data_IF_652395439429
#
_entry.id   IF_652395439429
#
_cell.length_a   1.000
_cell.length_b   1.000
_cell.length_c   1.000
_cell.angle_alpha   90.00
_cell.angle_beta   90.00
_cell.angle_gamma   90.00
#
_symmetry.space_group_name_H-M   'P 1'
#
loop_
_entity.id
_entity.type
_entity.pdbx_description
1 polymer ?
#
# COMPACT_ATOMS: atom_id res chain seq x y z
N UNK A 1 0.75 11.48 1.52
CA UNK A 1 1.26 12.39 -0.05
C UNK A 1 2.51 13.13 0.00
N UNK A 2 2.84 13.99 1.45
CA UNK A 2 4.03 15.15 0.97
C UNK A 2 5.26 13.75 0.61
N UNK A 3 5.36 12.79 1.76
CA UNK A 3 6.58 11.79 1.73
C UNK A 3 6.66 11.15 -0.29
N UNK A 4 5.35 10.95 -0.53
CA UNK A 4 5.53 10.38 -2.29
C UNK A 4 5.97 11.08 -2.81
N UNK A 5 5.16 12.93 -2.95
CA UNK A 5 5.22 13.66 -3.96
C UNK A 5 6.56 14.29 -4.02
N UNK A 6 7.28 14.35 -2.60
CA UNK A 6 8.17 15.29 -2.33
C UNK A 6 9.79 14.34 -2.97
N UNK A 7 9.75 12.56 -2.70
CA UNK A 7 10.39 11.28 -2.99
C UNK A 7 10.47 11.49 -4.76
N UNK A 8 9.11 11.27 -5.49
CA UNK A 8 8.70 11.22 -6.94
C UNK A 8 9.29 12.34 -7.30
N UNK A 9 9.29 13.49 -7.01
CA UNK A 9 9.48 15.49 -7.47
C UNK A 9 11.02 15.50 -7.82
N UNK A 10 11.58 14.79 -6.62
CA UNK A 10 12.84 15.00 -6.42
C UNK A 10 13.90 13.65 -7.74
N UNK A 11 13.41 13.37 -7.88
CA UNK A 11 13.97 12.36 -8.87
C UNK A 11 13.46 12.22 -9.88
N UNK A 12 12.15 12.58 -10.68
CA UNK A 12 11.82 12.79 -12.09
C UNK A 12 11.53 14.45 -12.21
N UNK A 13 11.53 14.69 -13.78
CA UNK A 13 11.75 15.84 -14.70
C UNK A 13 11.14 15.64 -15.64
N UNK A 14 10.75 17.03 -16.36
CA UNK A 14 10.21 16.93 -17.78
C UNK A 14 10.78 15.72 -18.81
N UNK A 15 10.03 14.88 -19.50
CA UNK A 15 10.38 13.83 -20.30
C UNK A 15 11.03 12.96 -19.43
N UNK A 16 10.92 12.40 -18.55
CA UNK A 16 11.30 11.12 -17.70
C UNK A 16 9.88 10.49 -17.48
N UNK A 17 10.55 9.41 -17.26
CA UNK A 17 9.22 7.49 -17.31
C UNK A 17 8.99 7.32 -16.64
N UNK A 18 8.08 6.42 -15.61
CA UNK A 18 7.92 5.74 -14.41
C UNK A 18 6.61 4.91 -14.71
N UNK A 19 7.50 3.36 -14.77
CA UNK A 19 6.75 2.22 -14.56
C UNK A 19 6.36 1.74 -12.80
N UNK A 20 4.77 1.84 -12.69
CA UNK A 20 4.50 1.59 -11.52
C UNK A 20 3.25 0.50 -11.99
N UNK A 21 2.54 -0.01 -11.02
CA UNK A 21 1.45 -0.57 -10.98
C UNK A 21 -0.04 0.14 -10.70
N UNK A 22 -1.09 -0.36 -11.29
CA UNK A 22 -2.51 -0.03 -11.00
C UNK A 22 -2.96 0.20 -9.83
N UNK A 23 -2.41 -1.10 -8.80
CA UNK A 23 -2.94 -1.67 -7.85
C UNK A 23 -2.39 -0.58 -7.07
N UNK A 24 -2.07 0.58 -6.96
CA UNK A 24 -1.80 1.31 -5.63
C UNK A 24 -2.35 2.08 -4.82
N UNK A 25 -2.02 2.79 -3.90
CA UNK A 25 -2.98 4.04 -3.13
C UNK A 25 -3.39 4.83 -4.05
N UNK A 26 -4.72 4.90 -3.99
CA UNK A 26 -5.42 5.70 -4.82
C UNK A 26 -4.90 7.63 -4.67
N UNK A 27 -4.49 7.66 -3.65
CA UNK A 27 -3.74 9.11 -3.46
C UNK A 27 -2.13 9.31 -4.62
N UNK A 28 -1.81 8.00 -4.74
CA UNK A 28 -0.60 8.01 -5.56
C UNK A 28 -0.80 7.58 -7.16
N UNK A 29 -1.73 6.47 -7.15
CA UNK A 29 -2.99 6.90 -8.36
C UNK A 29 -3.20 8.21 -9.55
N UNK A 30 -3.92 8.98 -8.41
CA UNK A 30 -4.10 10.16 -8.67
C UNK A 30 -3.27 11.29 -8.72
N UNK A 31 -1.81 11.28 -7.91
CA UNK A 31 -1.04 12.08 -8.45
C UNK A 31 -0.44 11.64 -9.59
N UNK A 32 0.10 10.40 -10.23
CA UNK A 32 0.58 10.00 -11.05
C UNK A 32 0.23 10.44 -12.65
N UNK A 33 -1.73 10.09 -12.49
CA UNK A 33 -2.34 9.78 -13.63
C UNK A 33 -3.07 11.53 -13.51
N UNK A 34 -3.11 12.00 -12.63
CA UNK A 34 -3.49 13.35 -13.17
C UNK A 34 -2.78 14.55 -13.32
N UNK A 35 -1.52 14.69 -12.25
CA UNK A 35 -0.20 15.45 -12.24
C UNK A 35 0.56 15.64 -12.91
N UNK A 36 1.38 14.38 -12.92
CA UNK A 36 2.78 14.15 -13.46
C UNK A 36 2.31 14.31 -15.04
N UNK A 37 1.33 14.16 -15.90
CA UNK A 37 1.12 14.69 -16.65
C UNK A 37 1.68 15.69 -17.48
N UNK A 38 1.27 16.85 -16.73
CA UNK A 38 1.02 17.98 -15.98
C UNK A 38 2.47 19.01 -16.28
N UNK A 39 3.59 17.93 -15.48
CA UNK A 39 5.03 18.30 -15.60
C UNK A 39 5.80 17.76 -16.61
N UNK A 40 4.94 16.91 -17.60
CA UNK A 40 5.57 16.45 -18.51
C UNK A 40 6.63 14.81 -18.25
N UNK A 41 5.94 14.59 -17.33
CA UNK A 41 6.47 12.94 -16.83
C UNK A 41 5.48 11.85 -17.02
N UNK A 42 6.15 10.78 -18.14
CA UNK A 42 5.04 9.77 -18.03
C UNK A 42 5.02 8.58 -17.42
N UNK A 43 3.80 8.08 -17.04
CA UNK A 43 3.58 7.00 -16.49
C UNK A 43 2.93 5.70 -17.25
N UNK A 44 3.45 4.70 -16.84
CA UNK A 44 2.79 3.32 -17.48
C UNK A 44 2.96 2.24 -16.29
N UNK A 45 1.36 2.26 -16.25
CA UNK A 45 0.96 0.94 -15.38
C UNK A 45 1.00 -0.38 -15.96
N UNK A 46 1.61 -1.70 -15.10
CA UNK A 46 1.86 -2.70 -15.10
C UNK A 46 0.85 -3.87 -14.26
N UNK A 47 1.43 -4.87 -14.74
CA UNK A 47 0.68 -5.35 -13.41
C UNK A 47 1.59 -6.22 -12.65
N UNK A 48 1.29 -5.94 -11.15
CA UNK A 48 2.01 -6.30 -9.69
C UNK A 48 2.43 -7.74 -9.83
N UNK A 49 1.86 -8.58 -10.36
CA UNK A 49 1.99 -10.15 -10.24
C UNK A 49 2.69 -10.53 -11.26
N UNK A 50 3.25 -9.45 -12.73
CA UNK A 50 3.94 -10.08 -13.48
C UNK A 50 5.16 -9.43 -13.70
N UNK A 51 6.65 -9.49 -13.12
CA UNK A 51 7.72 -8.74 -13.55
C UNK A 51 8.20 -8.63 -14.75
N UNK A 52 7.55 -9.50 -16.12
CA UNK A 52 7.48 -9.18 -17.25
C UNK A 52 6.97 -8.33 -17.80
N UNK A 53 5.52 -7.89 -17.55
CA UNK A 53 4.83 -6.83 -17.73
C UNK A 53 5.74 -4.94 -17.40
N UNK A 54 6.34 -5.34 -16.44
CA UNK A 54 6.94 -4.20 -15.82
C UNK A 54 8.14 -3.94 -16.64
N UNK A 55 9.08 -5.01 -16.84
CA UNK A 55 10.29 -4.93 -18.12
C UNK A 55 9.84 -4.48 -19.23
N UNK A 56 8.75 -4.84 -19.69
CA UNK A 56 8.02 -5.09 -21.18
C UNK A 56 7.70 -3.09 -21.41
N UNK A 57 7.28 -2.29 -20.00
CA UNK A 57 7.04 -0.95 -20.37
C UNK A 57 7.94 -0.31 -19.63
N UNK A 58 9.17 -0.74 -19.43
CA UNK A 58 10.55 0.31 -19.08
C UNK A 58 10.94 0.48 -21.03
N UNK A 59 11.50 2.05 -20.73
CA UNK A 59 11.98 2.60 -22.19
C UNK A 59 13.43 3.43 -22.00
N UNK A 60 13.87 4.28 -22.66
CA UNK A 60 15.01 4.44 -22.96
C UNK A 60 14.34 6.10 -22.16
N UNK A 61 13.60 6.76 -21.44
CA UNK A 61 13.42 7.98 -20.29
C UNK A 61 13.10 7.33 -18.90
N UNK A 62 12.67 5.80 -18.94
CA UNK A 62 12.46 5.39 -17.86
C UNK A 62 13.50 5.62 -16.41
N UNK A 63 13.00 6.18 -15.77
CA UNK A 63 13.89 6.70 -14.23
C UNK A 63 13.98 6.01 -13.02
N UNK A 64 12.17 5.76 -12.73
CA UNK A 64 11.98 4.77 -11.88
C UNK A 64 10.96 3.64 -11.54
N UNK A 65 11.11 3.02 -10.81
CA UNK A 65 10.24 1.73 -10.79
C UNK A 65 9.09 1.64 -9.17
N UNK A 66 8.08 2.35 -9.41
CA UNK A 66 7.58 2.20 -7.88
C UNK A 66 5.96 0.95 -7.55
N UNK A 67 6.69 0.54 -6.49
CA UNK A 67 5.32 -0.66 -6.20
C UNK A 67 4.84 -0.31 -4.57
N UNK A 68 4.04 -1.16 -4.67
CA UNK A 68 3.77 -1.61 -3.34
C UNK A 68 4.02 -2.84 -2.64
N UNK A 69 4.79 -2.84 -1.34
CA UNK A 69 4.82 -4.39 -0.51
C UNK A 69 3.47 -5.44 -1.01
N UNK A 70 2.42 -4.55 -0.29
CA UNK A 70 1.22 -4.93 -0.16
C UNK A 70 -0.23 -3.82 -0.89
N UNK A 71 -0.62 -4.40 -1.92
CA UNK A 71 -1.10 -3.39 -2.70
C UNK A 71 -2.53 -3.00 -1.64
N UNK A 72 -3.25 -2.11 -1.56
CA UNK A 72 -4.71 -1.64 -1.51
C UNK A 72 -5.54 -1.40 -2.76
N UNK A 73 -6.98 -2.25 -2.39
CA UNK A 73 -7.36 -2.68 -1.41
C UNK A 73 -7.52 -4.36 -1.24
N UNK A 74 -6.67 -4.70 -2.51
CA UNK A 74 -7.25 -6.39 -2.89
C UNK A 74 -5.86 -7.20 -2.08
N UNK A 75 -5.22 -6.40 -1.57
CA UNK A 75 -3.78 -6.96 -0.87
C UNK A 75 -2.76 -8.06 -1.75
N UNK A 76 -2.87 -7.56 -3.45
CA UNK A 76 -1.49 -8.31 -3.91
C UNK A 76 -0.81 -7.99 -3.42
N UNK A 77 0.49 -9.22 -3.25
CA UNK A 77 1.85 -9.07 -2.78
C UNK A 77 2.84 -8.68 -3.82
N UNK A 78 3.83 -8.23 -3.98
CA UNK A 78 4.38 -7.27 -4.84
C UNK A 78 5.98 -8.53 -4.73
N UNK A 79 6.55 -9.16 -5.47
CA UNK A 79 7.83 -10.17 -6.00
C UNK A 79 8.58 -8.76 -5.53
N UNK A 80 9.15 -8.60 -4.59
CA UNK A 80 10.31 -7.53 -3.81
C UNK A 80 11.67 -7.74 -4.73
N UNK A 81 11.72 -9.01 -4.78
CA UNK A 81 12.90 -9.69 -5.20
C UNK A 81 13.52 -9.27 -6.59
N UNK A 82 12.14 -9.92 -7.13
CA UNK A 82 12.07 -9.69 -9.16
C UNK A 82 12.55 -8.23 -9.21
N UNK A 83 11.46 -7.26 -8.14
CA UNK A 83 11.59 -5.84 -9.09
C UNK A 83 13.00 -5.35 -8.95
N UNK A 84 13.45 -5.65 -7.36
CA UNK A 84 14.59 -4.89 -7.26
C UNK A 84 15.96 -5.36 -8.19
N UNK A 85 15.56 -6.66 -8.53
CA UNK A 85 16.91 -7.09 -9.72
C UNK A 85 16.30 -6.61 -10.75
N UNK A 86 15.10 -6.36 -11.55
CA UNK A 86 14.80 -5.64 -12.65
C UNK A 86 15.10 -4.48 -12.45
N UNK A 87 14.59 -3.65 -10.85
CA UNK A 87 15.26 -2.15 -11.67
C UNK A 87 17.12 -1.98 -11.82
N UNK A 88 17.89 -2.74 -10.91
CA UNK A 88 18.86 -2.96 -10.73
C UNK A 88 20.08 -3.20 -12.12
N UNK A 89 19.34 -4.46 -13.06
CA UNK A 89 19.15 -4.35 -14.60
C UNK A 89 19.16 -3.23 -15.45
N UNK A 90 17.94 -2.77 -15.30
CA UNK A 90 18.10 -1.80 -16.00
C UNK A 90 18.22 -0.25 -15.39
N UNK A 91 19.12 0.00 -14.66
CA UNK A 91 19.64 1.18 -13.70
C UNK A 91 18.46 2.09 -13.26
N UNK A 92 17.81 1.56 -12.92
CA UNK A 92 16.84 2.42 -12.35
C UNK A 92 16.65 2.29 -11.24
N UNK A 93 15.82 3.43 -10.79
CA UNK A 93 15.76 3.81 -8.88
C UNK A 93 14.56 2.93 -8.26
N UNK A 94 14.92 2.30 -7.54
CA UNK A 94 13.54 1.72 -6.97
C UNK A 94 12.64 1.99 -6.11
N UNK A 95 11.48 2.23 -5.78
CA UNK A 95 10.59 3.23 -4.84
C UNK A 95 9.64 1.91 -4.04
N UNK A 96 9.54 1.93 -3.12
CA UNK A 96 8.62 0.73 -2.87
C UNK A 96 7.95 1.32 -1.48
N UNK A 97 6.37 1.38 -1.22
CA UNK A 97 5.53 1.69 -0.46
C UNK A 97 5.06 0.81 0.40
N UNK A 98 6.49 0.67 1.71
CA UNK A 98 5.83 -0.43 2.29
C UNK A 98 5.09 -0.43 3.77
N UNK A 99 3.59 0.49 3.43
CA UNK A 99 2.71 0.64 4.54
C UNK A 99 1.82 -0.21 5.30
N UNK A 100 1.53 -1.18 4.38
CA UNK A 100 1.04 -2.78 4.97
C UNK A 100 1.85 -3.69 5.46
N UNK A 101 3.10 -3.97 4.84
CA UNK A 101 4.03 -4.63 5.39
C UNK A 101 4.40 -4.45 6.88
N UNK A 102 4.87 -3.56 6.99
CA UNK A 102 5.66 -2.51 7.64
C UNK A 102 7.13 -2.74 7.91
N UNK A 103 8.06 -2.14 8.47
CA UNK A 103 9.39 -2.89 8.82
C UNK A 103 9.16 -3.77 9.48
N UNK A 104 8.52 -4.61 10.46
CA UNK A 104 7.80 -5.73 11.03
C UNK A 104 8.10 -6.97 10.00
N UNK A 105 7.46 -6.84 8.91
CA UNK A 105 7.00 -7.75 8.41
C UNK A 105 7.61 -7.78 6.80
N UNK A 106 8.58 -6.46 6.50
CA UNK A 106 9.15 -6.87 5.09
C UNK A 106 9.79 -5.46 5.10
N UNK A 107 11.48 -5.87 5.06
CA UNK A 107 12.72 -4.71 5.43
C UNK A 107 13.27 -4.22 3.68
N UNK A 108 12.65 -4.08 2.52
CA UNK A 108 13.01 -3.54 1.70
C UNK A 108 14.29 -3.15 1.30
N UNK A 109 14.88 -2.21 1.91
CA UNK A 109 16.19 -1.83 1.87
C UNK A 109 17.33 -3.03 1.40
N UNK A 110 16.76 -4.53 2.79
CA UNK A 110 17.64 -5.43 2.83
C UNK A 110 17.74 -6.08 1.84
N UNK A 111 16.61 -5.99 0.55
CA UNK A 111 16.13 -6.70 -0.59
C UNK A 111 17.03 -6.05 -1.81
N UNK A 112 16.95 -4.91 -1.30
CA UNK A 112 17.93 -3.96 -2.78
C UNK A 112 17.36 -2.67 -2.92
N UNK A 113 16.45 -2.60 -2.92
CA UNK A 113 15.35 -0.83 -3.30
C UNK A 113 16.17 -0.13 -2.49
N UNK A 114 16.29 1.27 -3.43
CA UNK A 114 16.78 2.58 -3.13
C UNK A 114 16.07 3.11 -1.81
N UNK A 115 14.96 3.18 -2.14
CA UNK A 115 13.88 4.21 -1.48
C UNK A 115 12.82 3.05 -0.69
N UNK A 116 12.19 3.51 0.56
CA UNK A 116 11.06 2.79 1.20
C UNK A 116 10.27 4.04 1.67
N UNK A 117 8.64 4.05 0.95
CA UNK A 117 7.76 5.40 2.29
C UNK A 117 6.83 4.20 2.73
N UNK A 118 6.54 4.76 3.67
CA UNK A 118 5.34 4.65 4.87
C UNK A 118 4.90 5.60 4.91
N UNK A 119 3.42 5.72 4.89
CA UNK A 119 2.77 6.31 5.99
C UNK A 119 2.87 6.13 7.19
N UNK A 120 3.20 7.14 7.82
CA UNK A 120 3.57 7.24 9.25
C UNK A 120 2.29 7.17 9.75
N UNK A 121 0.98 7.73 9.43
CA UNK A 121 -0.45 7.84 9.60
C UNK A 121 -0.90 6.61 10.62
N UNK A 122 -0.21 5.14 9.38
CA UNK A 122 -0.85 4.17 9.88
C UNK A 122 -0.58 3.06 10.54
N UNK A 123 -0.01 2.00 10.32
CA UNK A 123 0.62 0.92 11.74
C UNK A 123 2.05 1.90 12.60
N UNK A 124 3.26 2.63 11.68
CA UNK A 124 3.69 2.84 12.35
C UNK A 124 3.36 3.77 13.49
N UNK A 125 2.16 4.49 13.58
CA UNK A 125 2.14 5.57 14.50
C UNK A 125 1.06 4.38 15.41
N UNK A 126 -0.19 4.01 14.88
CA UNK A 126 -0.85 2.88 15.22
C UNK A 126 -2.10 3.50 16.45
N UNK A 127 -2.42 5.05 16.49
CA UNK A 127 -3.13 5.68 16.97
C UNK A 127 -4.11 6.69 16.84
N UNK A 128 -4.44 6.55 15.57
CA UNK A 128 -4.89 7.62 14.65
C UNK A 128 -5.31 8.85 14.86
N UNK A 129 -4.15 9.27 15.61
CA UNK A 129 -4.30 11.01 16.26
C UNK A 129 -2.97 12.00 15.18
N UNK A 130 -2.74 11.25 14.03
CA UNK A 130 -1.77 12.01 12.90
C UNK A 130 -1.96 11.55 11.60
N UNK A 131 -1.20 12.58 11.02
CA UNK A 131 -0.87 12.39 9.59
C UNK A 131 0.49 12.61 9.27
N UNK A 132 1.32 11.83 8.57
CA UNK A 132 2.59 11.79 8.30
C UNK A 132 3.18 10.95 7.44
N UNK A 133 4.05 10.95 6.45
CA UNK A 133 5.38 10.20 6.02
C UNK A 133 6.04 10.12 6.15
N UNK A 134 7.11 9.00 5.88
CA UNK A 134 8.28 8.43 6.35
C UNK A 134 9.23 8.39 4.96
N UNK A 135 10.38 8.51 4.59
CA UNK A 135 10.84 8.18 3.76
C UNK A 135 12.40 7.61 4.05
N UNK A 136 12.75 6.55 3.95
CA UNK A 136 14.05 5.73 4.31
C UNK A 136 14.50 5.22 2.88
N UNK A 137 16.29 5.36 2.81
CA UNK A 137 16.88 4.52 2.10
C UNK A 137 18.53 5.49 1.57
N UNK A 138 18.95 5.28 0.60
CA UNK A 138 20.09 5.78 -0.12
C UNK A 138 20.17 7.37 0.72
N UNK A 139 21.39 7.75 1.04
CA UNK A 139 21.51 9.27 1.61
C UNK A 139 21.30 10.48 0.27
N UNK A 140 21.80 9.81 -0.83
CA UNK A 140 21.94 10.40 -1.83
C UNK A 140 20.69 10.97 -2.33
N UNK A 141 19.95 10.32 -2.53
CA UNK A 141 18.34 10.33 -2.83
C UNK A 141 17.60 10.68 -1.69
N UNK A 142 17.84 10.56 -0.41
CA UNK A 142 17.24 11.27 0.92
C UNK A 142 17.63 12.75 1.12
N UNK A 143 18.39 12.59 0.50
CA UNK A 143 19.39 14.58 0.59
C UNK A 143 18.09 15.25 -0.45
N UNK A 144 17.58 14.55 -1.86
CA UNK A 144 16.78 15.18 -2.90
C UNK A 144 15.35 15.29 -2.50
N UNK A 145 14.78 14.31 -1.51
CA UNK A 145 13.75 14.24 -0.96
C UNK A 145 13.30 15.15 0.19
N UNK A 146 14.51 15.52 1.06
CA UNK A 146 14.68 16.29 1.69
C UNK A 146 14.13 17.60 1.31
N UNK A 147 15.23 18.22 0.36
CA UNK A 147 15.26 19.18 0.09
C UNK A 147 13.75 20.10 -1.17
N UNK A 148 13.44 18.94 -1.39
CA UNK A 148 11.71 18.93 -2.37
C UNK A 148 10.93 18.98 -1.06
N UNK A 149 11.02 18.33 -0.28
CA UNK A 149 10.14 18.41 1.35
C UNK A 149 10.19 19.99 1.23
N UNK A 150 11.22 20.35 1.76
CA UNK A 150 11.35 21.47 2.30
C UNK A 150 10.65 22.60 1.30
N UNK A 151 11.00 22.68 0.02
CA UNK A 151 10.66 23.63 -0.74
C UNK A 151 9.34 23.88 -1.13
N UNK A 152 8.51 22.62 -1.29
CA UNK A 152 7.07 21.86 -1.69
C UNK A 152 6.19 22.32 -0.21
N UNK A 153 7.09 22.59 1.08
CA UNK A 153 5.99 22.53 2.07
C UNK A 153 5.22 21.48 2.79
N UNK A 154 5.83 20.00 2.80
CA UNK A 154 5.75 18.99 2.99
C UNK A 154 6.33 18.63 4.36
N UNK A 155 6.84 19.69 5.29
CA UNK A 155 7.43 19.53 6.42
C UNK A 155 6.45 19.18 7.57
N UNK A 156 6.43 18.08 8.42
CA UNK A 156 6.28 17.43 9.39
C UNK A 156 5.87 18.56 10.61
N UNK A 157 5.15 18.97 11.25
CA UNK A 157 5.37 19.52 12.81
C UNK A 157 5.61 18.87 14.35
N UNK A 158 6.67 19.69 14.77
CA UNK A 158 7.12 18.99 15.83
C UNK A 158 6.14 17.82 16.90
N UNK A 159 5.22 18.22 17.25
CA UNK A 159 4.28 17.65 17.81
C UNK A 159 3.78 16.34 16.89
N UNK A 160 3.16 16.37 16.08
CA UNK A 160 3.21 15.27 15.29
C UNK A 160 4.41 14.36 14.73
N UNK A 161 5.97 14.87 14.79
CA UNK A 161 7.01 14.10 15.09
C UNK A 161 7.31 13.51 16.34
N UNK A 162 6.64 13.87 17.54
CA UNK A 162 7.22 13.28 18.64
C UNK A 162 6.00 12.58 19.07
N UNK A 163 4.31 12.72 18.26
CA UNK A 163 3.43 11.46 18.65
C UNK A 163 4.00 10.12 17.63
N UNK A 164 4.70 10.49 16.40
CA UNK A 164 4.96 9.02 16.14
C UNK A 164 5.91 8.59 15.80
N UNK A 165 7.28 9.19 17.06
CA UNK A 165 7.88 8.10 17.13
C UNK A 165 7.25 7.49 18.76
N UNK A 166 6.84 8.09 19.63
CA UNK A 166 5.87 7.75 20.38
C UNK A 166 5.16 6.22 20.38
N UNK A 167 4.61 6.36 19.07
CA UNK A 167 3.52 5.46 18.31
C UNK A 167 4.79 4.19 17.78
N UNK A 168 5.59 4.55 16.87
CA UNK A 168 6.63 3.32 16.23
C UNK A 168 7.52 2.74 17.51
N UNK A 169 7.46 3.09 19.06
CA UNK A 169 7.91 2.36 20.31
C UNK A 169 7.37 1.17 20.71
N UNK A 170 5.96 1.14 20.07
CA UNK A 170 4.77 -0.20 20.32
C UNK A 170 5.08 -1.22 18.90
N UNK A 171 5.27 -0.23 18.40
CA UNK A 171 5.25 -0.96 16.79
C UNK A 171 5.15 -2.79 17.05
N UNK A 172 6.55 -3.39 17.41
CA UNK A 172 6.81 -4.42 17.71
C UNK A 172 6.34 -5.04 18.98
N UNK A 173 5.43 -4.63 19.18
CA UNK A 173 4.26 -5.47 20.49
C UNK A 173 2.89 -5.17 19.94
N UNK A 174 3.00 -4.15 19.03
CA UNK A 174 1.19 -4.23 18.15
C UNK A 174 1.06 -5.21 17.15
N UNK A 175 1.77 -5.67 16.26
CA UNK A 175 1.83 -5.50 14.70
C UNK A 175 1.79 -7.44 15.58
N UNK A 176 2.35 -7.99 16.20
CA UNK A 176 1.95 -9.76 16.51
C UNK A 176 0.57 -9.81 16.49
N UNK A 177 -0.11 -9.01 17.23
CA UNK A 177 -1.66 -8.99 17.50
C UNK A 177 -2.28 -8.32 16.57
N UNK A 178 -1.97 -7.53 15.86
CA UNK A 178 -2.90 -7.18 14.26
C UNK A 178 -2.80 -8.41 13.82
N UNK A 179 -1.26 -9.19 13.48
CA UNK A 179 -1.50 -9.77 12.26
C UNK A 179 -1.97 -11.48 12.78
N UNK A 180 -1.99 -11.90 14.29
CA UNK A 180 -2.53 -13.10 14.34
C UNK A 180 -4.35 -12.52 14.28
N UNK A 181 -4.71 -11.60 14.59
CA UNK A 181 -6.15 -11.74 14.66
C UNK A 181 -6.54 -11.03 13.16
N UNK A 182 -5.84 -10.63 12.22
CA UNK A 182 -6.29 -10.88 10.76
C UNK A 182 -6.49 -12.07 10.12
N UNK A 183 -5.39 -12.80 10.42
CA UNK A 183 -5.27 -14.34 9.87
C UNK A 183 -6.09 -15.01 10.70
N UNK A 184 -6.79 -15.08 12.02
CA UNK A 184 -7.66 -16.04 12.17
C UNK A 184 -8.75 -15.68 11.62
N UNK A 185 -9.45 -14.28 11.56
CA UNK A 185 -10.59 -13.46 10.77
C UNK A 185 -10.62 -14.11 9.52
N UNK A 186 -9.77 -13.62 8.84
CA UNK A 186 -9.50 -13.95 7.54
C UNK A 186 -9.89 -15.70 7.07
N UNK A 187 -9.16 -16.75 8.16
CA UNK A 187 -9.58 -17.72 8.18
C UNK A 187 -11.06 -18.41 8.72
N UNK A 188 -11.44 -17.52 9.31
CA UNK A 188 -13.06 -17.95 9.58
C UNK A 188 -13.99 -17.59 8.32
N UNK A 189 -13.19 -16.69 7.70
CA UNK A 189 -14.15 -16.05 6.63
C UNK A 189 -14.31 -17.15 5.69
N UNK A 190 -13.51 -17.55 5.28
CA UNK A 190 -12.95 -18.17 3.93
C UNK A 190 -13.44 -19.66 3.73
N UNK A 191 -14.08 -20.17 4.84
CA UNK A 191 -15.01 -21.16 4.90
C UNK A 191 -16.62 -20.83 5.06
N UNK A 192 -16.93 -19.58 5.14
CA UNK A 192 -18.38 -18.75 5.14
C UNK A 192 -19.10 -18.98 3.84
N UNK A 193 -20.33 -19.44 4.08
CA UNK A 193 -21.60 -19.69 3.07
C UNK A 193 -21.69 -18.08 2.55
N UNK A 194 -21.65 -16.96 3.30
CA UNK A 194 -22.20 -15.41 2.74
C UNK A 194 -20.57 -15.55 2.05
N UNK A 195 -19.77 -15.63 2.10
CA UNK A 195 -18.34 -15.09 1.28
C UNK A 195 -18.43 -15.91 0.27
N UNK A 196 -17.38 -14.73 -0.70
CA UNK A 196 -17.11 -15.34 -2.55
C UNK A 196 -15.62 -15.32 -2.32
N UNK A 197 -14.90 -14.68 -1.60
CA UNK A 197 -13.66 -14.84 -1.87
C UNK A 197 -12.91 -14.27 -0.54
N UNK A 198 -11.53 -14.44 0.11
CA UNK A 198 -10.63 -14.15 0.93
C UNK A 198 -9.09 -13.82 0.66
N UNK A 199 -9.00 -12.17 0.33
CA UNK A 199 -7.76 -11.92 0.44
C UNK A 199 -7.09 -11.65 1.61
N UNK A 200 -5.79 -12.84 1.66
CA UNK A 200 -4.92 -12.44 3.24
C UNK A 200 -3.35 -13.09 2.72
N UNK A 201 -2.46 -12.60 3.49
CA UNK A 201 -1.42 -13.11 2.98
C UNK A 201 -1.33 -14.81 3.72
N UNK A 202 -1.56 -14.82 4.71
CA UNK A 202 -1.48 -15.70 5.19
C UNK A 202 -2.36 -17.28 5.22
N UNK A 203 -3.14 -16.84 4.01
CA UNK A 203 -4.23 -18.27 3.47
C UNK A 203 -3.37 -19.36 2.76
N UNK A 204 -3.16 -20.23 3.08
CA UNK A 204 -2.58 -21.03 1.35
C UNK A 204 -3.19 -20.88 -0.04
N UNK A 205 -4.97 -20.99 0.44
CA UNK A 205 -6.01 -20.63 -1.11
C UNK A 205 -5.50 -18.97 -1.67
N UNK A 206 -4.66 -18.31 -1.02
CA UNK A 206 -4.61 -17.11 -1.30
C UNK A 206 -3.24 -17.00 -2.77
N UNK A 207 -3.81 -16.59 -3.55
CA UNK A 207 -3.12 -16.41 -4.75
C UNK A 207 -1.46 -16.22 -5.06
N UNK A 208 -1.47 -15.09 -3.98
CA UNK A 208 -0.14 -14.45 -4.32
C UNK A 208 0.22 -15.25 -2.60
N UNK A 209 0.65 -16.30 -1.84
CA UNK A 209 0.72 -17.07 -0.73
C UNK A 209 2.06 -17.19 -0.77
N UNK A 210 2.77 -18.05 -1.85
CA UNK A 210 3.99 -18.02 -1.68
C UNK A 210 5.09 -16.61 -1.80
N UNK A 211 4.92 -15.89 -2.93
CA UNK A 211 5.31 -14.81 -3.09
C UNK A 211 5.24 -14.36 -1.22
N UNK A 212 4.17 -14.22 -0.57
CA UNK A 212 3.72 -13.57 0.72
C UNK A 212 5.03 -14.00 1.29
N UNK A 213 4.79 -15.28 1.62
CA UNK A 213 5.54 -16.03 2.68
C UNK A 213 7.39 -16.15 2.98
N UNK A 214 7.38 -15.37 1.17
CA UNK A 214 9.26 -15.41 1.31
C UNK A 214 9.16 -13.44 1.60
N UNK A 215 8.12 -12.21 1.08
CA UNK A 215 8.11 -10.67 0.70
C UNK A 215 7.73 -10.82 2.15
N UNK A 216 6.91 -10.99 2.80
CA UNK A 216 6.46 -10.52 4.67
C UNK A 216 6.00 -11.37 4.82
N UNK A 217 6.63 -12.49 5.48
CA UNK A 217 6.45 -13.81 6.54
C UNK A 217 5.75 -13.67 7.82
N UNK A 218 5.69 -12.72 8.46
CA UNK A 218 4.20 -12.14 9.31
C UNK A 218 3.39 -11.92 9.25
N UNK A 219 2.72 -11.48 7.35
CA UNK A 219 1.70 -10.82 7.13
C UNK A 219 1.44 -9.67 7.46
N UNK A 220 0.48 -9.36 7.53
CA UNK A 220 -0.15 -7.71 7.75
C UNK A 220 -1.64 -7.80 8.41
N UNK A 221 -2.33 -6.88 9.46
CA UNK A 221 -2.92 -6.17 10.15
C UNK A 221 -4.11 -6.31 9.28
N UNK A 222 -4.31 -6.18 8.13
CA UNK A 222 -5.34 -5.79 7.16
C UNK A 222 -5.87 -7.11 6.36
N UNK A 223 -6.81 -6.83 5.65
CA UNK A 223 -8.00 -8.04 5.14
C UNK A 223 -8.96 -7.90 3.97
N UNK A 224 -9.06 -8.31 3.43
CA UNK A 224 -10.11 -8.48 2.26
C UNK A 224 -10.76 -9.31 2.29
N UNK A 225 -12.34 -8.92 1.62
CA UNK A 225 -13.16 -10.22 1.13
C UNK A 225 -14.54 -9.53 0.26
N UNK A 226 -14.83 -10.66 -0.30
CA UNK A 226 -16.21 -10.31 -0.69
C UNK A 226 -17.30 -11.14 -0.63
N UNK A 227 -18.53 -10.18 -0.01
CA UNK A 227 -19.76 -10.75 0.24
C UNK A 227 -20.48 -11.01 -0.88
N UNK A 228 -21.27 -12.36 -0.37
CA UNK A 228 -22.29 -12.74 -1.48
C UNK A 228 -23.71 -11.55 -1.60
N UNK A 229 -24.03 -11.08 -2.61
CA UNK A 229 -25.25 -10.62 -2.70
C UNK A 229 -24.55 -8.74 -2.86
N UNK A 230 -23.34 -8.91 -3.63
CA UNK A 230 -22.99 -7.69 -4.07
C UNK A 230 -22.75 -6.71 -3.07
N UNK A 231 -22.91 -5.03 -3.45
CA UNK A 231 -22.66 -4.12 -2.54
C UNK A 231 -23.83 -3.71 -1.29
N UNK A 232 -24.96 -4.06 -1.75
CA UNK A 232 -26.16 -3.43 -1.16
C UNK A 232 -25.91 -4.83 0.21
N UNK A 233 -25.30 -6.37 0.18
CA UNK A 233 -24.94 -7.15 1.59
C UNK A 233 -23.86 -6.61 2.18
N UNK A 234 -22.39 -6.14 1.46
CA UNK A 234 -21.53 -5.70 1.89
C UNK A 234 -22.46 -4.22 3.15
N UNK A 235 -22.79 -3.55 2.46
CA UNK A 235 -23.23 -2.21 3.07
C UNK A 235 -24.20 -2.97 4.16
N UNK A 236 -25.23 -3.86 4.37
CA UNK A 236 -25.74 -4.33 5.30
C UNK A 236 -24.72 -5.34 6.09
N UNK A 237 -24.02 -5.48 5.89
CA UNK A 237 -22.70 -6.16 6.35
C UNK A 237 -22.34 -5.61 7.54
N UNK A 238 -21.56 -4.38 6.94
CA UNK A 238 -21.08 -3.43 7.31
C UNK A 238 -21.77 -2.48 9.10
N UNK A 239 -23.02 -2.31 8.39
CA UNK A 239 -24.01 -2.01 9.31
C UNK A 239 -24.59 -2.25 10.60
N UNK A 240 -24.76 -3.73 10.03
CA UNK A 240 -24.78 -5.18 11.37
C UNK A 240 -23.28 -5.14 12.49
N UNK A 241 -22.48 -4.60 12.01
CA UNK A 241 -21.45 -4.25 12.98
C UNK A 241 -20.98 -3.62 14.19
N UNK A 242 -20.74 -4.60 15.43
CA UNK A 242 -21.14 -3.24 17.36
C UNK A 242 -19.85 -2.53 17.71
N UNK A 243 -18.67 -3.41 17.18
CA UNK A 243 -17.45 -3.46 17.69
C UNK A 243 -16.57 -2.42 16.67
N UNK A 244 -16.57 -2.59 15.67
CA UNK A 244 -15.79 -2.23 14.27
C UNK A 244 -16.45 -1.26 13.37
N UNK A 245 -15.77 -0.09 13.65
CA UNK A 245 -16.14 1.15 13.42
C UNK A 245 -16.17 1.26 11.26
N UNK A 246 -17.30 1.66 10.98
CA UNK A 246 -17.40 2.24 9.15
C UNK A 246 -16.55 3.64 9.46
N UNK A 247 -15.12 3.21 8.74
CA UNK A 247 -14.30 4.46 8.31
C UNK A 247 -13.43 4.33 7.22
N UNK A 248 -12.59 4.99 6.96
CA UNK A 248 -11.34 4.92 6.29
C UNK A 248 -10.26 5.11 6.93
N UNK A 249 -9.17 4.96 6.38
CA UNK A 249 -7.87 4.92 7.13
C UNK A 249 -7.66 3.39 7.53
N UNK A 250 -6.84 2.91 8.79
CA UNK A 250 -6.50 1.73 8.60
C UNK A 250 -5.18 1.69 9.70
N UNK A 251 -4.46 0.82 10.56
CA UNK A 251 -3.52 0.43 10.89
C UNK A 251 -3.63 1.15 12.71
N UNK A 252 -4.19 1.58 13.23
CA UNK A 252 -4.76 1.84 14.31
C UNK A 252 -5.16 0.42 15.71
N UNK A 253 -4.93 0.72 16.23
CA UNK A 253 -5.37 -0.11 17.70
C UNK A 253 -7.03 -0.39 17.53
N UNK A 254 -7.61 0.38 16.87
CA UNK A 254 -9.13 -0.11 16.57
C UNK A 254 -9.41 -0.93 15.84
N UNK A 255 -10.41 -1.34 15.27
CA UNK A 255 -11.01 -2.23 13.97
C UNK A 255 -11.87 -1.36 13.14
N UNK A 256 -10.96 -0.62 11.39
CA UNK A 256 -11.90 -0.66 10.46
C UNK A 256 -12.68 -1.26 9.58
N UNK A 257 -13.99 -0.78 9.26
CA UNK A 257 -13.92 -1.86 7.95
C UNK A 257 -14.38 -0.35 6.92
N UNK A 258 -14.27 -0.51 5.47
CA UNK A 258 -14.60 -0.02 4.61
C UNK A 258 -14.82 -1.09 3.46
N UNK A 259 -16.12 -0.36 1.84
CA UNK A 259 -16.55 -0.20 1.48
C UNK A 259 -15.52 0.56 -0.21
N UNK A 260 -14.34 -0.48 -0.66
CA UNK A 260 -13.63 0.57 -1.46
C UNK A 260 -14.33 1.71 -2.34
N UNK A 261 -15.09 1.16 -3.14
CA UNK A 261 -16.42 1.36 -4.23
C UNK A 261 -17.18 2.79 -3.74
N UNK A 262 -17.11 2.82 -2.71
CA UNK A 262 -18.10 4.31 -1.85
C UNK A 262 -16.49 4.93 -0.78
N UNK A 263 -15.90 4.70 -1.22
CA UNK A 263 -14.46 5.22 -0.87
C UNK A 263 -13.55 5.11 -1.17
N UNK A 264 -12.88 4.77 -0.89
CA UNK A 264 -11.05 4.95 -1.76
C UNK A 264 -11.09 5.16 -3.20
N UNK A 265 -11.95 4.27 -4.01
CA UNK A 265 -12.11 4.29 -4.98
C UNK A 265 -13.34 4.44 -5.66
N UNK A 266 -14.36 5.33 -5.00
CA UNK A 266 -15.37 5.69 -5.67
C UNK A 266 -15.59 6.23 -6.58
N UNK A 267 -14.13 7.06 -7.34
CA UNK A 267 -13.87 7.98 -8.85
C UNK A 267 -13.06 7.27 -9.28
N UNK A 268 -13.21 5.84 -9.47
CA UNK A 268 -12.29 4.85 -10.01
C UNK A 268 -13.51 4.38 -10.61
N UNK A 269 -13.59 4.41 -12.53
CA UNK A 269 -14.25 3.64 -12.92
C UNK A 269 -14.41 2.20 -12.75
N UNK A 270 -15.93 1.63 -12.89
CA UNK A 270 -16.13 0.63 -12.39
C UNK A 270 -15.71 -0.77 -13.49
N UNK A 271 -15.40 -0.47 -14.24
CA UNK A 271 -14.43 -1.98 -14.94
C UNK A 271 -13.15 -1.39 -14.76
N UNK A 272 -12.35 -0.39 -14.26
CA UNK A 272 -11.12 -0.21 -13.92
C UNK A 272 -11.27 -0.66 -12.64
N UNK A 273 -12.05 -1.01 -11.31
CA UNK A 273 -12.09 -1.71 -10.06
C UNK A 273 -12.19 -3.00 -10.35
N UNK A 274 -12.93 -3.63 -11.14
CA UNK A 274 -13.43 -4.86 -11.73
C UNK A 274 -11.91 -5.58 -11.88
N UNK A 275 -11.62 -4.97 -12.91
CA UNK A 275 -10.27 -5.34 -13.39
C UNK A 275 -9.09 -5.76 -12.20
N UNK A 276 -8.76 -4.73 -11.26
CA UNK A 276 -7.95 -4.78 -10.26
C UNK A 276 -8.39 -5.57 -8.96
N UNK A 277 -10.19 -6.11 -9.07
CA UNK A 277 -10.21 -7.63 -8.32
C UNK A 277 -10.99 -7.09 -7.45
N UNK A 278 -11.53 -5.44 -7.26
CA UNK A 278 -12.66 -5.05 -6.36
C UNK A 278 -13.78 -5.45 -7.14
N UNK A 279 -14.07 -6.52 -6.83
CA UNK A 279 -15.68 -7.19 -7.74
C UNK A 279 -16.70 -6.69 -6.71
N UNK A 280 -17.91 -6.61 -6.99
CA UNK A 280 -19.31 -6.11 -6.42
C UNK A 280 -19.66 -7.13 -4.90
N UNK A 281 -19.64 -6.38 -4.06
CA UNK A 281 -19.70 -6.77 -2.68
C UNK A 281 -18.51 -6.59 -1.61
N UNK A 282 -17.13 -5.86 -2.20
CA UNK A 282 -16.13 -5.84 -1.44
C UNK A 282 -15.89 -5.16 -0.08
N UNK A 283 -14.91 -5.60 0.72
CA UNK A 283 -14.86 -5.00 1.82
C UNK A 283 -13.65 -5.22 2.61
N UNK A 284 -12.64 -4.35 2.58
CA UNK A 284 -11.55 -4.08 3.61
C UNK A 284 -11.62 -3.71 5.01
N UNK A 285 -10.33 -4.69 5.52
CA UNK A 285 -10.74 -4.69 6.98
C UNK A 285 -9.25 -3.81 7.38
N UNK A 286 -8.97 -2.92 8.63
CA UNK A 286 -7.98 -2.98 9.60
C UNK A 286 -8.09 -3.60 10.86
N UNK A 287 -7.43 -4.58 10.85
CA UNK A 287 -8.00 -5.08 12.53
C UNK A 287 -6.87 -4.82 13.56
N UNK A 288 -7.45 -4.20 14.48
CA UNK A 288 -7.14 -3.86 15.84
C UNK A 288 -6.66 -5.36 16.51
N UNK A 289 -5.90 -5.10 17.89
CA UNK A 289 -5.43 -5.28 19.02
C UNK A 289 -6.38 -5.63 19.90
#
# INVERSE_FOLDING_TARGET
MAAISSTLLSLLSKGDHIVTSADIYGGTYGLMTSYFPRFGIDVTMADIRDPSSFEAAINENTKLLYVETITNPVLKVCDLDAMASLAKTHGLISVVDNTFATPWACRPISMGFDLVIHSGTKFLNGHTDLTAGIVVGRADLIKGAFDAKTKLGGSADPQMCYLLERGMRTLHARMPIHTSNSSEIARRLEGHSAIVSVNHPSLPSFADYEVAKRIAPKGTGMLSFAVKGGDESAMRFIRALEIIFEATSLGGIESLVTCPFNTSHMFVPEEVRLEAGIIPGFVRMSIGI
#
